data_IF_688257140146
#
_entry.id   IF_688257140146
#
_cell.length_a   1.000
_cell.length_b   1.000
_cell.length_c   1.000
_cell.angle_alpha   90.00
_cell.angle_beta   90.00
_cell.angle_gamma   90.00
#
_symmetry.space_group_name_H-M   'P 1'
#
loop_
_entity.id
_entity.type
_entity.pdbx_description
1 polymer ?
#
# COMPACT_ATOMS: atom_id res chain seq x y z
N UNK A 1 -29.39 4.76 -4.17
CA UNK A 1 -28.23 4.10 -5.04
C UNK A 1 -27.05 4.48 -5.03
N UNK A 2 -26.04 3.64 -4.01
CA UNK A 2 -24.88 3.86 -3.53
C UNK A 2 -23.71 3.35 -4.13
N UNK A 3 -23.53 5.56 -4.22
CA UNK A 3 -21.69 5.76 -4.68
C UNK A 3 -20.83 5.09 -5.02
N UNK A 4 -21.55 3.93 -6.72
CA UNK A 4 -20.21 3.79 -7.26
C UNK A 4 -19.53 5.01 -7.78
N UNK A 5 -18.61 6.07 -7.14
CA UNK A 5 -17.90 6.71 -8.02
C UNK A 5 -16.47 6.80 -7.23
N UNK A 6 -15.91 5.96 -6.60
CA UNK A 6 -14.89 5.79 -5.68
C UNK A 6 -13.54 5.08 -6.56
N UNK A 7 -14.14 4.76 -8.09
CA UNK A 7 -12.78 4.09 -9.10
C UNK A 7 -13.47 3.74 -9.98
N UNK A 8 -13.05 4.94 -11.25
CA UNK A 8 -13.34 4.75 -12.27
C UNK A 8 -13.65 3.32 -13.12
N UNK A 9 -12.39 2.60 -12.79
CA UNK A 9 -12.68 1.18 -13.15
C UNK A 9 -13.58 0.22 -12.91
N UNK A 10 -14.07 0.20 -11.51
CA UNK A 10 -15.08 0.11 -10.75
C UNK A 10 -16.55 0.24 -11.65
N UNK A 11 -16.47 1.92 -11.58
CA UNK A 11 -17.44 2.44 -12.03
C UNK A 11 -18.18 1.66 -13.25
N UNK A 12 -16.94 1.92 -14.31
CA UNK A 12 -16.93 1.38 -15.73
C UNK A 12 -17.70 -0.28 -16.14
N UNK A 13 -17.20 -0.78 -14.79
CA UNK A 13 -17.43 -2.15 -14.38
C UNK A 13 -19.09 -2.41 -13.95
N UNK A 14 -19.22 -1.54 -13.36
CA UNK A 14 -20.85 -1.58 -12.73
C UNK A 14 -21.59 -0.82 -12.58
N UNK A 15 -21.71 0.37 -13.84
CA UNK A 15 -22.39 0.78 -15.13
C UNK A 15 -22.51 0.17 -16.06
N UNK A 16 -21.99 -1.03 -16.17
CA UNK A 16 -22.36 -1.93 -17.85
C UNK A 16 -23.47 -2.69 -17.48
N UNK A 17 -24.62 -1.77 -17.80
CA UNK A 17 -26.14 -2.34 -18.11
C UNK A 17 -26.24 -3.71 -17.43
N UNK A 18 -27.02 -3.40 -16.01
CA UNK A 18 -27.81 -4.29 -15.22
C UNK A 18 -29.35 -5.38 -15.58
N UNK A 19 -29.46 -4.93 -17.55
CA UNK A 19 -30.71 -5.08 -17.98
C UNK A 19 -30.33 -6.55 -18.86
N UNK A 20 -29.08 -6.76 -19.38
CA UNK A 20 -29.01 -7.61 -20.11
C UNK A 20 -27.94 -8.51 -19.60
N UNK A 21 -28.30 -9.92 -19.80
CA UNK A 21 -27.32 -11.49 -19.45
C UNK A 21 -26.14 -10.83 -19.68
N UNK A 22 -25.48 -10.48 -18.08
CA UNK A 22 -24.00 -10.38 -18.01
C UNK A 22 -23.32 -11.28 -18.80
N UNK A 23 -22.92 -10.05 -19.96
CA UNK A 23 -21.56 -10.77 -21.22
C UNK A 23 -20.97 -11.12 -20.26
N UNK A 24 -19.86 -12.34 -21.06
CA UNK A 24 -19.04 -13.62 -20.40
C UNK A 24 -18.15 -12.91 -20.06
N UNK A 25 -17.58 -11.68 -20.44
CA UNK A 25 -16.60 -11.04 -20.73
C UNK A 25 -16.94 -9.67 -19.44
N UNK A 26 -18.06 -9.79 -18.20
CA UNK A 26 -17.94 -8.33 -17.54
C UNK A 26 -16.97 -9.29 -15.73
N UNK A 27 -16.27 -10.64 -15.85
CA UNK A 27 -15.40 -10.80 -14.83
C UNK A 27 -14.15 -10.10 -14.97
N UNK A 28 -14.12 -9.38 -13.97
CA UNK A 28 -12.86 -8.76 -13.44
C UNK A 28 -11.97 -9.69 -12.44
N UNK A 29 -10.50 -10.18 -13.26
CA UNK A 29 -10.24 -11.26 -12.26
C UNK A 29 -8.97 -10.40 -11.52
N UNK A 30 -8.85 -10.54 -10.00
CA UNK A 30 -7.99 -9.66 -9.28
C UNK A 30 -6.92 -10.49 -8.64
N UNK A 31 -6.13 -10.90 -9.35
CA UNK A 31 -5.24 -12.16 -9.49
C UNK A 31 -4.17 -12.15 -8.29
N UNK A 32 -3.86 -10.86 -7.82
CA UNK A 32 -3.00 -10.56 -6.89
C UNK A 32 -3.55 -10.31 -5.48
N UNK A 33 -4.92 -10.70 -5.50
CA UNK A 33 -5.43 -10.57 -4.39
C UNK A 33 -5.99 -12.26 -3.41
N UNK A 34 -5.98 -12.28 -2.70
CA UNK A 34 -6.76 -13.73 -2.19
C UNK A 34 -8.11 -13.00 -1.73
N UNK A 35 -8.77 -14.37 -1.34
CA UNK A 35 -10.08 -14.25 -0.73
C UNK A 35 -10.54 -13.32 0.21
N UNK A 36 -9.42 -13.48 1.10
CA UNK A 36 -9.71 -12.19 2.79
C UNK A 36 -9.42 -10.89 2.20
N UNK A 37 -8.60 -10.54 1.91
CA UNK A 37 -7.76 -9.24 0.50
C UNK A 37 -8.73 -8.49 -0.36
N UNK A 38 -9.66 -9.43 -1.36
CA UNK A 38 -10.42 -9.37 -2.06
C UNK A 38 -12.13 -8.75 -1.31
N UNK A 39 -12.09 -9.35 -0.79
CA UNK A 39 -13.33 -9.24 1.01
C UNK A 39 -13.52 -7.50 1.30
N UNK A 40 -12.34 -7.73 1.70
CA UNK A 40 -11.80 -6.25 2.74
C UNK A 40 -11.89 -4.96 1.60
N UNK A 41 -11.26 -5.49 0.17
CA UNK A 41 -11.60 -4.76 -0.77
C UNK A 41 -12.79 -4.04 -1.14
N UNK A 42 -13.94 -5.21 -1.24
CA UNK A 42 -15.29 -4.87 -1.94
C UNK A 42 -15.47 -4.68 -0.15
N UNK A 43 -15.85 -4.89 1.02
CA UNK A 43 -15.92 -4.37 1.69
C UNK A 43 -15.71 -2.79 2.13
N UNK A 44 -14.47 -2.26 1.79
CA UNK A 44 -13.87 -0.88 2.00
C UNK A 44 -14.82 -0.25 0.21
N UNK A 45 -15.12 -0.54 -0.52
CA UNK A 45 -15.77 -0.06 -1.53
C UNK A 45 -17.01 0.53 -1.01
N UNK A 46 -18.36 -0.36 -0.61
CA UNK A 46 -19.17 -0.50 -0.27
C UNK A 46 -19.14 0.60 1.24
N UNK A 47 -18.61 0.35 1.67
CA UNK A 47 -18.58 1.36 2.55
C UNK A 47 -18.10 2.83 3.29
N UNK A 48 -17.01 2.31 2.69
CA UNK A 48 -15.63 3.45 3.04
C UNK A 48 -15.03 3.33 3.93
N UNK A 49 -15.07 2.44 4.70
CA UNK A 49 -14.25 1.80 6.18
C UNK A 49 -13.89 0.74 5.82
N UNK A 50 -12.88 0.28 6.80
CA UNK A 50 -12.59 -0.97 7.21
C UNK A 50 -12.53 -0.82 9.10
N UNK A 51 -12.75 -2.30 9.62
CA UNK A 51 -12.01 -2.29 10.59
C UNK A 51 -10.35 -2.02 11.15
N UNK A 52 -10.25 -1.90 12.17
CA UNK A 52 -8.40 -1.51 12.08
C UNK A 52 -7.99 -2.73 12.03
N UNK A 53 -8.22 -4.02 12.57
CA UNK A 53 -7.73 -5.62 12.20
C UNK A 53 -7.50 -5.69 11.03
N UNK A 54 -8.85 -5.55 10.29
CA UNK A 54 -8.96 -5.85 8.72
C UNK A 54 -7.63 -4.98 7.84
N UNK A 55 -7.72 -3.65 8.42
CA UNK A 55 -6.94 -2.50 7.49
C UNK A 55 -5.13 -3.14 8.29
N UNK A 56 -5.09 -3.11 9.43
CA UNK A 56 -3.67 -3.51 9.85
C UNK A 56 -3.05 -5.00 8.79
N UNK A 57 -3.87 -5.89 8.71
CA UNK A 57 -3.43 -7.06 8.27
C UNK A 57 -3.63 -6.93 6.74
N UNK A 58 -4.60 -6.14 6.18
CA UNK A 58 -4.10 -6.11 4.72
C UNK A 58 -3.46 -4.66 3.93
N UNK A 59 -2.95 -4.20 4.88
CA UNK A 59 -2.70 -2.49 3.92
C UNK A 59 -1.92 -2.83 3.31
N UNK A 60 -1.17 -3.16 2.84
CA UNK A 60 -0.26 -3.73 1.83
C UNK A 60 -0.45 -4.03 0.26
N UNK A 61 -1.47 -5.44 0.82
CA UNK A 61 -1.70 -5.53 -0.80
C UNK A 61 -3.34 -4.92 -1.26
N UNK A 62 -3.48 -4.27 -0.29
CA UNK A 62 -4.94 -3.18 -0.64
C UNK A 62 -4.31 -2.06 -1.07
N UNK A 63 -2.91 -1.44 -0.57
CA UNK A 63 -2.23 -0.41 -0.99
C UNK A 63 -1.85 -1.17 -2.87
N UNK A 64 -1.03 -1.84 -2.85
CA UNK A 64 -1.34 -2.36 -4.14
C UNK A 64 -2.36 -2.81 -5.37
N UNK A 65 -3.43 -3.25 -4.35
CA UNK A 65 -4.99 -2.83 -5.05
C UNK A 65 -5.34 -1.65 -5.78
N UNK A 66 -4.99 -0.40 -4.60
CA UNK A 66 -5.47 1.04 -4.54
C UNK A 66 -4.62 1.75 -5.65
N UNK A 67 -3.58 1.07 -6.18
CA UNK A 67 -2.53 1.63 -7.01
C UNK A 67 -2.88 1.14 -8.22
N UNK A 68 -2.63 0.25 -8.54
CA UNK A 68 -3.19 -1.03 -9.90
C UNK A 68 -4.95 -0.30 -10.20
N UNK A 69 -5.57 -0.29 -9.74
CA UNK A 69 -7.42 -0.12 -9.83
C UNK A 69 -7.62 1.57 -9.78
N UNK A 70 -6.88 2.10 -9.70
CA UNK A 70 -6.79 3.73 -9.42
C UNK A 70 -7.91 3.90 -8.83
N UNK A 71 -7.51 3.64 -7.22
CA UNK A 71 -9.00 3.83 -6.23
C UNK A 71 -7.94 5.18 -5.22
N UNK A 72 -8.24 6.29 -5.47
CA UNK A 72 -7.08 7.16 -4.91
C UNK A 72 -7.28 7.04 -3.02
N UNK A 73 -9.32 7.19 -3.16
CA UNK A 73 -9.67 7.39 -1.59
C UNK A 73 -8.96 6.03 -0.51
N UNK A 74 -8.93 4.90 -1.30
CA UNK A 74 -8.25 3.73 -0.84
C UNK A 74 -6.49 3.83 -0.68
N UNK A 75 -5.82 4.53 -1.50
CA UNK A 75 -4.69 5.10 -1.70
C UNK A 75 -4.35 6.02 -0.36
N UNK A 76 -4.97 7.65 -0.06
CA UNK A 76 -5.44 7.80 0.77
C UNK A 76 -5.26 7.03 2.14
N UNK A 77 -6.34 6.13 2.37
CA UNK A 77 -6.50 5.84 3.42
C UNK A 77 -5.59 4.41 4.24
N UNK A 78 -5.13 3.77 3.15
CA UNK A 78 -3.46 2.90 3.68
C UNK A 78 -2.79 4.09 3.89
N UNK A 79 -2.42 5.26 2.64
CA UNK A 79 -0.95 5.83 3.52
C UNK A 79 -1.11 6.55 4.98
N UNK A 80 -2.46 6.98 5.17
CA UNK A 80 -2.85 7.55 6.27
C UNK A 80 -2.21 6.22 7.77
N UNK A 81 -2.99 5.31 7.78
CA UNK A 81 -2.86 4.16 8.29
C UNK A 81 -1.43 3.86 8.76
N UNK A 82 -0.90 3.53 7.52
CA UNK A 82 0.81 3.31 7.54
C UNK A 82 1.71 4.57 8.06
N UNK A 83 1.31 5.68 7.88
CA UNK A 83 1.46 6.70 9.12
C UNK A 83 1.34 6.53 10.60
N UNK A 84 0.04 6.23 10.80
CA UNK A 84 -0.25 6.44 12.09
C UNK A 84 0.45 4.62 12.95
N UNK A 85 0.50 3.96 11.99
CA UNK A 85 1.12 2.69 12.75
C UNK A 85 2.78 2.67 11.88
N UNK A 86 3.33 3.63 11.85
CA UNK A 86 4.69 3.09 11.40
C UNK A 86 5.68 2.98 13.18
N UNK A 87 6.51 1.79 12.44
CA UNK A 87 7.68 1.43 13.69
C UNK A 87 8.49 0.48 13.01
N UNK A 88 9.52 0.25 13.92
CA UNK A 88 10.76 -0.65 13.30
C UNK A 88 10.58 -1.31 12.71
N UNK A 89 9.52 -2.66 13.19
CA UNK A 89 9.18 -3.92 12.52
C UNK A 89 8.05 -3.91 11.35
N UNK A 90 7.92 -2.36 11.16
CA UNK A 90 7.51 -2.31 9.64
C UNK A 90 7.74 -1.04 9.11
N UNK A 91 8.92 -0.78 8.87
CA UNK A 91 9.26 0.48 8.45
C UNK A 91 9.60 0.23 7.06
N UNK A 92 10.63 -0.82 6.79
CA UNK A 92 11.23 -1.49 5.78
C UNK A 92 9.78 -2.08 4.52
N UNK A 93 8.88 -2.17 5.08
CA UNK A 93 7.75 -3.17 4.24
C UNK A 93 6.85 -1.76 4.01
N UNK A 94 6.95 -0.46 5.19
CA UNK A 94 6.24 0.41 4.41
C UNK A 94 6.94 1.57 3.39
N UNK A 95 8.58 1.81 2.90
CA UNK A 95 9.47 2.16 2.40
C UNK A 95 9.11 1.21 1.08
N UNK A 96 8.95 -0.03 1.13
CA UNK A 96 9.08 -1.07 -0.05
C UNK A 96 7.52 -0.28 -0.71
N UNK A 97 6.70 -0.55 -0.03
CA UNK A 97 5.26 -0.40 -0.83
C UNK A 97 5.15 1.36 -1.42
N UNK A 98 5.48 2.49 0.13
CA UNK A 98 5.57 3.29 -1.14
C UNK A 98 6.49 3.81 -1.89
N UNK A 99 7.52 3.31 -2.42
CA UNK A 99 8.19 3.25 -3.53
C UNK A 99 7.63 2.36 -4.85
N UNK A 100 7.04 1.13 -4.33
CA UNK A 100 5.54 0.60 -5.13
C UNK A 100 4.83 1.21 -5.88
N UNK A 101 4.12 1.59 -4.69
CA UNK A 101 2.94 3.02 -5.32
C UNK A 101 3.20 4.04 -5.76
N UNK A 102 4.78 4.48 -5.33
CA UNK A 102 4.81 5.88 -5.35
C UNK A 102 4.11 7.24 -4.60
N UNK A 103 4.14 6.78 -3.57
CA UNK A 103 3.97 7.29 -2.50
C UNK A 103 4.59 8.24 -2.02
N UNK A 104 5.18 8.90 -2.45
CA UNK A 104 6.27 10.08 -2.14
C UNK A 104 6.20 10.65 -0.76
N UNK A 105 5.45 10.77 -0.37
CA UNK A 105 5.85 11.63 0.90
C UNK A 105 5.55 10.52 1.79
N UNK A 106 5.21 9.65 1.87
CA UNK A 106 5.00 7.88 2.81
C UNK A 106 6.40 8.00 3.05
N UNK A 107 7.04 7.64 1.48
CA UNK A 107 8.42 7.20 1.08
C UNK A 107 9.17 7.73 2.32
N UNK A 108 9.55 9.24 1.63
CA UNK A 108 10.04 10.39 2.41
C UNK A 108 9.90 10.23 3.77
N UNK A 109 9.00 9.68 4.52
CA UNK A 109 8.58 9.73 5.45
C UNK A 109 9.32 8.88 6.48
N UNK A 110 9.20 7.69 5.68
CA UNK A 110 9.56 6.17 6.16
C UNK A 110 11.12 5.90 6.07
N UNK A 111 11.66 6.71 4.89
CA UNK A 111 13.34 6.76 4.82
C UNK A 111 13.54 7.51 6.07
N UNK A 112 12.89 8.82 6.13
CA UNK A 112 13.45 9.80 7.58
C UNK A 112 13.35 8.62 8.87
N UNK A 113 11.68 8.41 9.06
CA UNK A 113 11.98 7.23 10.17
C UNK A 113 13.50 6.03 9.85
N UNK A 114 13.50 5.38 9.44
CA UNK A 114 14.63 4.09 9.03
C UNK A 114 15.73 4.80 9.59
N UNK A 115 16.30 6.04 9.05
CA UNK A 115 17.27 7.30 9.16
C UNK A 115 17.75 6.96 10.98
N UNK A 116 16.39 7.37 11.28
CA UNK A 116 16.85 7.80 12.66
C UNK A 116 17.00 6.74 13.70
N UNK A 117 16.42 4.97 12.90
CA UNK A 117 16.47 3.96 13.78
C UNK A 117 17.62 3.06 13.20
N UNK A 118 18.43 3.88 12.57
CA UNK A 118 18.98 2.85 11.47
C UNK A 118 20.46 1.80 11.93
N UNK A 119 20.81 2.01 13.20
CA UNK A 119 21.89 1.66 14.16
C UNK A 119 20.26 -0.05 14.17
N UNK A 120 19.11 0.06 14.62
CA UNK A 120 18.85 -1.63 15.29
C UNK A 120 18.27 -1.47 13.96
N UNK A 121 17.50 -0.94 12.88
CA UNK A 121 17.45 -1.64 11.52
C UNK A 121 18.31 -2.41 10.77
N UNK A 122 19.43 -2.03 10.70
CA UNK A 122 20.32 -2.46 9.52
C UNK A 122 21.26 -3.58 10.16
N UNK A 123 20.89 -3.70 11.44
CA UNK A 123 21.58 -5.47 11.97
C UNK A 123 20.46 -6.42 12.41
N UNK A 124 19.53 -5.99 11.47
CA UNK A 124 18.28 -7.24 11.70
C UNK A 124 18.51 -8.21 10.58
N UNK A 125 18.02 -9.17 11.06
CA UNK A 125 17.81 -10.44 9.78
C UNK A 125 16.89 -9.72 8.84
N UNK A 126 15.79 -9.19 9.39
CA UNK A 126 15.05 -8.47 8.34
C UNK A 126 15.48 -7.59 6.93
N UNK A 127 16.58 -6.86 7.60
CA UNK A 127 17.53 -6.24 6.93
C UNK A 127 17.91 -6.99 5.83
N UNK A 128 18.87 -8.15 6.50
CA UNK A 128 18.86 -8.77 5.00
C UNK A 128 18.36 -9.15 3.97
N UNK A 129 17.49 -9.52 4.73
CA UNK A 129 16.10 -9.85 3.77
C UNK A 129 15.88 -9.26 2.56
N UNK A 130 15.46 -8.14 3.18
CA UNK A 130 15.17 -6.68 2.61
C UNK A 130 16.40 -6.54 1.52
N UNK A 131 17.26 -6.21 1.93
CA UNK A 131 18.76 -6.05 1.06
C UNK A 131 18.72 -6.95 -0.15
N UNK A 132 18.50 -8.17 -0.08
CA UNK A 132 18.50 -8.95 -1.21
C UNK A 132 17.02 -9.08 -1.91
N UNK A 133 16.24 -8.71 -1.49
CA UNK A 133 14.97 -8.39 -2.35
C UNK A 133 14.91 -7.23 -2.82
N UNK A 134 15.51 -5.99 -2.70
CA UNK A 134 15.32 -4.48 -3.07
C UNK A 134 16.79 -3.66 -2.53
N UNK A 135 18.21 -3.89 -2.93
CA UNK A 135 19.24 -3.41 -3.57
C UNK A 135 18.90 -1.53 -3.44
N UNK A 136 18.27 -1.43 -4.63
CA UNK A 136 18.15 -0.31 -4.87
C UNK A 136 17.61 0.84 -3.64
N UNK A 137 16.68 0.33 -2.74
CA UNK A 137 16.20 0.84 -1.97
C UNK A 137 17.15 0.81 -0.56
N UNK A 138 17.94 -0.23 -0.75
CA UNK A 138 19.62 -0.24 0.56
C UNK A 138 20.41 1.22 0.11
N UNK A 139 20.32 1.22 -0.82
CA UNK A 139 20.99 2.40 -1.57
C UNK A 139 20.87 3.76 -1.24
N UNK A 140 19.25 4.14 -1.42
CA UNK A 140 18.90 5.00 -1.13
C UNK A 140 18.77 5.21 0.58
N UNK A 141 18.64 4.12 1.42
CA UNK A 141 18.73 4.29 2.90
C UNK A 141 20.50 4.42 3.04
N UNK A 142 21.49 3.96 2.54
CA UNK A 142 22.66 4.33 3.12
C UNK A 142 22.78 5.81 2.59
N UNK A 143 22.44 6.24 1.07
CA UNK A 143 22.34 7.29 1.05
C UNK A 143 22.05 8.54 2.01
N UNK A 144 20.63 8.46 2.87
CA UNK A 144 19.78 9.37 3.15
C UNK A 144 20.51 9.14 4.82
N UNK A 145 21.21 8.38 5.06
CA UNK A 145 21.40 8.36 6.37
C UNK A 145 23.08 8.98 6.19
N UNK A 146 23.86 8.64 5.18
CA UNK A 146 24.96 9.68 5.47
C UNK A 146 25.15 10.76 4.90
N UNK A 147 23.84 11.44 4.32
CA UNK A 147 23.46 13.09 4.20
C UNK A 147 23.10 13.42 5.53
N UNK A 148 22.37 12.68 6.69
CA UNK A 148 21.81 13.04 7.91
C UNK A 148 23.06 13.15 8.56
N UNK A 149 23.92 12.05 8.74
CA UNK A 149 25.48 12.00 9.54
C UNK A 149 26.42 13.32 8.99
N UNK A 150 25.79 13.62 7.80
CA UNK A 150 26.58 15.14 7.68
C UNK A 150 26.40 16.34 8.29
N UNK A 151 24.62 16.34 8.92
CA UNK A 151 24.24 17.43 9.50
C UNK A 151 24.54 17.59 10.52
N UNK A 152 24.57 16.91 11.38
CA UNK A 152 25.05 16.21 12.52
C UNK A 152 26.38 16.96 12.93
#
# INVERSE_FOLDING_TARGET
MLQATRSQIFKNVLDSDICKAPPKDNIITLFELNHEELESLLKFLYTGSLPEEKMEKHVYSLSLAADKYEIPYLQKFCERHMLRSSKSSNALNVLEISSICSYLSLKETALKFIVKNIEDIAFSDRYDEFALKDPQLCVQITRASLMEARKN
#
